data_IF_515648503876
#
_entry.id   IF_515648503876
#
_cell.length_a   1.000
_cell.length_b   1.000
_cell.length_c   1.000
_cell.angle_alpha   90.00
_cell.angle_beta   90.00
_cell.angle_gamma   90.00
#
_symmetry.space_group_name_H-M   'P 1'
#
loop_
_entity.id
_entity.type
_entity.pdbx_description
1 polymer ?
#
# COMPACT_ATOMS: atom_id res chain seq x y z
N UNK A 1 1.68 -20.56 -29.48
CA UNK A 1 0.69 -20.95 -28.27
C UNK A 1 1.08 -20.15 -27.45
N UNK A 2 -0.17 -19.60 -26.79
CA UNK A 2 0.08 -18.43 -25.57
C UNK A 2 0.42 -19.25 -24.77
N UNK A 3 1.67 -18.91 -23.94
CA UNK A 3 1.52 -19.30 -22.91
C UNK A 3 0.99 -19.01 -21.08
N UNK A 4 -0.20 -19.71 -20.59
CA UNK A 4 -0.75 -19.54 -19.77
C UNK A 4 0.20 -18.46 -18.43
N UNK A 5 0.23 -17.86 -18.60
CA UNK A 5 0.68 -16.49 -17.43
C UNK A 5 0.14 -16.81 -16.09
N UNK A 6 1.04 -17.83 -15.47
CA UNK A 6 0.48 -18.03 -13.91
C UNK A 6 0.56 -16.74 -13.04
N UNK A 7 -0.60 -16.45 -12.66
CA UNK A 7 -0.03 -14.80 -11.66
C UNK A 7 0.27 -15.66 -10.71
N UNK A 8 1.76 -14.70 -9.80
CA UNK A 8 2.01 -15.67 -8.71
C UNK A 8 1.01 -14.70 -7.46
N UNK A 9 0.03 -14.11 -7.85
CA UNK A 9 -0.76 -13.71 -6.76
C UNK A 9 -1.81 -14.50 -6.79
N UNK A 10 -2.42 -14.74 -5.58
CA UNK A 10 -3.81 -15.01 -5.16
C UNK A 10 -5.24 -14.28 -6.11
N UNK A 11 -6.34 -15.16 -6.17
CA UNK A 11 -7.24 -14.86 -6.82
C UNK A 11 -8.13 -13.13 -6.16
N UNK A 12 -7.99 -12.48 -7.04
CA UNK A 12 -8.87 -10.98 -7.10
C UNK A 12 -7.14 -10.16 -6.53
N UNK A 13 -5.92 -10.40 -6.17
CA UNK A 13 -5.35 -9.65 -6.14
C UNK A 13 -4.54 -9.42 -7.64
N UNK A 14 -3.68 -8.37 -7.09
CA UNK A 14 -3.08 -7.83 -8.88
C UNK A 14 -1.57 -7.91 -8.83
N UNK A 15 -0.94 -8.79 -9.59
CA UNK A 15 0.95 -8.54 -9.68
C UNK A 15 0.96 -7.35 -10.45
N UNK A 16 1.74 -6.36 -9.94
CA UNK A 16 2.72 -5.35 -10.19
C UNK A 16 4.21 -5.32 -9.67
N UNK A 17 5.37 -5.06 -10.70
CA UNK A 17 6.55 -4.70 -10.22
C UNK A 17 6.58 -6.60 -9.85
N UNK A 18 7.29 -6.55 -7.98
CA UNK A 18 7.88 -7.29 -7.95
C UNK A 18 6.57 -8.34 -6.48
N UNK A 19 5.52 -7.41 -6.71
CA UNK A 19 4.00 -7.84 -5.56
C UNK A 19 3.00 -7.45 -5.78
N UNK A 20 2.03 -8.27 -4.73
CA UNK A 20 0.40 -8.27 -5.54
C UNK A 20 -0.09 -7.59 -4.24
N UNK A 21 -0.87 -6.18 -4.82
CA UNK A 21 -2.03 -5.65 -4.48
C UNK A 21 -3.42 -6.11 -4.76
N UNK A 22 -3.98 -5.71 -3.38
CA UNK A 22 -5.37 -6.09 -3.29
C UNK A 22 -6.25 -4.97 -2.91
N UNK A 23 -7.24 -4.68 -3.69
CA UNK A 23 -7.87 -3.20 -3.35
C UNK A 23 -9.31 -3.47 -3.08
N UNK A 24 -9.33 -3.75 -1.47
CA UNK A 24 -10.74 -3.47 -0.70
C UNK A 24 -11.20 -2.38 -0.54
N UNK A 25 -12.91 -2.67 -0.22
CA UNK A 25 -13.70 -1.29 -0.26
C UNK A 25 -14.29 -1.36 0.85
N UNK A 26 -13.49 -1.45 1.92
CA UNK A 26 -13.81 -1.50 3.36
C UNK A 26 -13.57 0.64 3.84
N UNK A 27 -15.06 0.87 4.89
CA UNK A 27 -14.71 1.62 5.81
C UNK A 27 -14.47 1.52 6.90
N UNK A 28 -13.05 1.43 7.06
CA UNK A 28 -12.51 1.28 8.06
C UNK A 28 -11.43 2.43 8.53
N UNK A 29 -10.75 2.64 9.62
CA UNK A 29 -10.06 3.28 11.21
C UNK A 29 -9.01 2.74 10.25
N UNK A 30 -7.74 3.88 10.61
CA UNK A 30 -6.06 2.91 9.88
C UNK A 30 -6.43 2.15 10.89
N UNK A 31 -6.45 1.64 11.78
CA UNK A 31 -5.97 0.43 13.17
C UNK A 31 -6.54 -0.80 12.34
N UNK A 32 -8.02 -0.59 12.15
CA UNK A 32 -8.71 -1.88 11.42
C UNK A 32 -8.36 -1.97 10.45
N UNK A 33 -8.04 -1.34 8.74
CA UNK A 33 -7.45 -1.83 8.58
C UNK A 33 -5.97 -2.54 7.99
N UNK A 34 -5.19 -2.20 8.96
CA UNK A 34 -4.02 -2.69 9.54
C UNK A 34 -4.27 -3.90 10.22
N UNK A 35 -5.13 -4.43 10.80
CA UNK A 35 -5.48 -5.82 11.38
C UNK A 35 -6.04 -6.48 10.18
N UNK A 36 -7.26 -6.02 9.15
CA UNK A 36 -7.34 -6.20 8.23
C UNK A 36 -6.37 -7.05 7.35
N UNK A 37 -5.10 -6.04 6.79
CA UNK A 37 -3.91 -6.51 6.17
C UNK A 37 -3.20 -7.87 6.87
N UNK A 38 -3.34 -7.67 8.20
CA UNK A 38 -2.42 -8.78 9.04
C UNK A 38 -3.53 -10.05 8.79
N UNK A 39 -4.32 -9.84 8.83
CA UNK A 39 -5.84 -11.44 8.99
C UNK A 39 -5.34 -11.66 7.42
N UNK A 40 -4.90 -11.01 5.99
CA UNK A 40 -4.57 -11.39 5.11
C UNK A 40 -3.88 -12.01 5.07
N UNK A 41 -2.44 -12.08 5.50
CA UNK A 41 -1.01 -12.37 6.06
C UNK A 41 -0.44 -11.30 4.69
N UNK A 42 -1.14 -9.41 4.83
CA UNK A 42 -0.63 -8.76 4.00
C UNK A 42 -0.08 -7.76 5.04
N UNK A 43 0.41 -6.41 4.50
CA UNK A 43 0.41 -5.17 4.96
C UNK A 43 -0.17 -4.09 4.14
N UNK A 44 -0.62 -2.60 5.10
CA UNK A 44 -1.03 -1.43 4.52
C UNK A 44 0.28 -1.33 3.31
N UNK A 45 -0.37 -0.54 2.39
CA UNK A 45 0.16 0.02 1.36
C UNK A 45 1.74 0.60 1.81
N UNK A 46 2.57 -0.11 1.05
CA UNK A 46 4.10 0.82 0.87
C UNK A 46 3.94 1.72 -0.39
N UNK A 47 4.31 2.74 -0.14
CA UNK A 47 4.68 3.64 -1.19
C UNK A 47 6.25 3.88 -1.30
N UNK A 48 6.89 3.13 -2.03
CA UNK A 48 8.78 3.39 -2.20
C UNK A 48 9.24 3.81 -3.19
N UNK A 49 7.96 3.97 -4.24
CA UNK A 49 8.84 4.34 -5.87
C UNK A 49 7.30 5.52 -6.25
N UNK A 50 7.58 6.30 -7.01
CA UNK A 50 6.73 6.65 -8.06
C UNK A 50 5.70 6.11 -9.27
N UNK A 51 6.37 5.48 -9.16
CA UNK A 51 5.70 4.21 -9.91
C UNK A 51 3.87 3.32 -9.56
N UNK A 52 4.61 3.17 -8.12
CA UNK A 52 3.13 2.89 -7.08
C UNK A 52 2.27 3.55 -7.10
N UNK A 53 2.66 5.12 -6.58
CA UNK A 53 1.84 5.86 -6.98
C UNK A 53 0.75 5.97 -8.54
N UNK A 54 1.40 6.43 -9.27
CA UNK A 54 0.49 6.38 -10.46
C UNK A 54 -0.21 5.02 -10.70
N UNK A 55 0.32 3.61 -10.73
CA UNK A 55 -0.43 2.21 -10.37
C UNK A 55 -1.45 2.03 -9.58
N UNK A 56 -1.15 2.61 -8.46
CA UNK A 56 -2.80 2.68 -7.33
C UNK A 56 -3.50 4.32 -8.11
N UNK A 57 -3.45 5.18 -8.78
CA UNK A 57 -3.92 5.98 -9.05
C UNK A 57 -4.97 5.72 -10.02
N UNK A 58 -4.29 5.26 -10.77
CA UNK A 58 -5.16 4.30 -12.57
C UNK A 58 -6.12 3.56 -11.91
N UNK A 59 -5.76 2.84 -10.56
CA UNK A 59 -7.02 2.09 -10.34
C UNK A 59 -8.30 2.20 -8.60
N UNK A 60 -8.04 3.42 -8.27
CA UNK A 60 -8.76 3.99 -7.45
C UNK A 60 -8.68 5.42 -6.99
N UNK A 61 -9.71 6.08 -7.34
CA UNK A 61 -10.04 7.32 -7.04
C UNK A 61 -10.65 7.44 -5.53
N UNK A 62 -10.53 6.47 -4.91
CA UNK A 62 -11.53 7.19 -3.46
C UNK A 62 -9.76 6.72 -2.69
N UNK A 63 -9.87 7.79 -1.40
CA UNK A 63 -9.20 7.94 -0.39
C UNK A 63 -8.92 6.58 -0.02
N UNK A 64 -7.78 6.07 0.13
CA UNK A 64 -7.35 4.85 0.93
C UNK A 64 -5.96 5.33 2.14
N UNK A 65 -6.15 4.20 3.08
CA UNK A 65 -5.06 3.86 4.13
C UNK A 65 -3.55 3.30 3.22
N UNK A 66 -2.30 3.89 3.60
CA UNK A 66 -1.53 3.36 3.13
C UNK A 66 -0.38 3.08 4.78
N UNK A 67 0.78 2.17 4.88
CA UNK A 67 1.47 1.70 6.01
C UNK A 67 2.31 2.65 6.84
N UNK A 68 1.55 4.19 6.40
CA UNK A 68 2.64 5.21 6.68
C UNK A 68 2.25 5.66 8.32
N UNK A 69 2.95 5.27 9.58
CA UNK A 69 2.41 5.93 10.87
C UNK A 69 3.17 6.47 11.80
N UNK A 70 3.00 7.10 12.39
CA UNK A 70 4.06 8.23 13.46
C UNK A 70 2.93 7.36 14.94
N UNK A 71 4.05 7.42 16.00
CA UNK A 71 3.04 6.71 17.06
C UNK A 71 3.10 8.43 18.21
N UNK A 72 3.91 8.96 18.04
CA UNK A 72 3.86 10.65 18.56
C UNK A 72 4.24 11.70 17.16
N UNK A 73 4.07 12.96 17.45
CA UNK A 73 4.18 14.00 16.69
C UNK A 73 5.55 14.17 16.45
N UNK A 74 6.28 14.09 17.37
CA UNK A 74 7.96 14.10 17.68
C UNK A 74 8.97 12.78 17.02
N UNK A 75 7.98 11.86 16.33
CA UNK A 75 8.67 10.67 15.74
C UNK A 75 8.69 10.97 14.36
N UNK A 76 9.47 10.32 13.99
CA UNK A 76 9.68 9.80 12.63
C UNK A 76 8.37 9.19 12.25
N UNK A 77 8.17 9.24 10.38
CA UNK A 77 7.07 8.09 10.07
C UNK A 77 7.96 7.13 9.28
N UNK A 78 7.25 6.07 9.71
CA UNK A 78 7.53 4.77 9.62
C UNK A 78 6.51 3.88 8.79
N UNK A 79 7.04 2.86 7.89
CA UNK A 79 6.59 1.73 7.05
C UNK A 79 6.21 0.84 7.99
N UNK A 80 5.17 -0.52 7.67
CA UNK A 80 5.31 -1.15 8.71
C UNK A 80 6.18 -2.04 8.57
N UNK A 81 7.22 -2.18 7.72
CA UNK A 81 8.46 -2.68 7.45
C UNK A 81 9.22 -2.07 8.72
N UNK A 82 9.48 -1.16 9.28
CA UNK A 82 10.32 -0.13 10.19
C UNK A 82 11.33 1.01 9.20
N UNK A 83 10.79 0.93 7.77
CA UNK A 83 12.28 1.95 6.93
C UNK A 83 11.20 3.08 7.30
N UNK A 84 11.96 4.32 6.83
CA UNK A 84 11.83 5.47 7.17
C UNK A 84 11.35 5.74 5.84
N UNK A 85 10.26 7.10 5.88
CA UNK A 85 10.16 7.59 4.43
C UNK A 85 11.42 8.48 3.91
N UNK A 86 11.48 8.10 2.80
CA UNK A 86 12.42 8.66 2.01
C UNK A 86 11.79 9.78 1.42
N UNK A 87 13.29 10.69 1.37
CA UNK A 87 13.26 12.38 1.13
C UNK A 87 12.40 13.16 -0.03
N UNK A 88 12.74 12.38 -1.40
CA UNK A 88 11.79 12.46 -2.20
C UNK A 88 10.15 12.12 -2.13
N UNK A 89 9.76 11.72 -1.26
CA UNK A 89 8.74 11.36 -1.34
C UNK A 89 8.28 11.93 -0.34
N UNK A 90 8.47 13.04 0.33
CA UNK A 90 8.29 13.77 1.56
C UNK A 90 7.64 15.08 1.10
N UNK A 91 7.98 15.52 0.01
CA UNK A 91 7.31 16.28 -0.77
C UNK A 91 6.10 16.17 -1.53
N UNK A 92 5.81 15.23 -1.71
CA UNK A 92 4.61 14.59 -2.07
C UNK A 92 3.34 13.98 -1.82
N UNK A 93 3.39 14.08 -0.44
CA UNK A 93 2.42 13.66 0.10
C UNK A 93 1.39 15.00 0.66
N UNK A 94 0.44 15.03 -0.32
CA UNK A 94 -1.06 16.01 0.13
C UNK A 94 -1.60 14.36 0.00
N UNK A 95 -2.15 14.10 1.37
CA UNK A 95 -3.20 12.94 1.30
C UNK A 95 -4.30 14.04 2.31
N UNK A 96 -5.38 14.34 1.42
CA UNK A 96 -6.63 14.30 1.51
C UNK A 96 -7.66 13.25 1.58
#
# INVERSE_FOLDING_TARGET
FKGHKCSPCDTNWRYYGDSCYGFFRHNLTWEESKQYCTDMNATLLKIDNRNIVEYIKARTHLIRWVGLSRQKSNEVWKWEDGSVISENMKTQIMIF
#
